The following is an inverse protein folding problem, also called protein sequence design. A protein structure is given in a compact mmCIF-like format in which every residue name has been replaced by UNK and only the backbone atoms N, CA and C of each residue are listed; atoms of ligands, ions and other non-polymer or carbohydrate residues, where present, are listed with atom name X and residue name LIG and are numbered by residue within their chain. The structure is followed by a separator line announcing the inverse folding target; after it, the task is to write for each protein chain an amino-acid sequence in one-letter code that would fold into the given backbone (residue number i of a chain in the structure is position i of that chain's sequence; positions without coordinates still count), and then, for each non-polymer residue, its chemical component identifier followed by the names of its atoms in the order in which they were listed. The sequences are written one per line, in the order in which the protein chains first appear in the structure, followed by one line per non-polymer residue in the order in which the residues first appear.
data_IF_174743844504
#
_entry.id   IF_174743844504
#
_cell.length_a   1.000
_cell.length_b   1.000
_cell.length_c   1.000
_cell.angle_alpha   90.00
_cell.angle_beta   90.00
_cell.angle_gamma   90.00
#
_symmetry.space_group_name_H-M   'P 1'
#
loop_
_entity.id
_entity.type
_entity.pdbx_description
1 polymer ?
#
# COMPACT_ATOMS: atom_id res chain seq x y z
N UNK A 1 -66.77 -17.90 -23.87
CA UNK A 1 -66.23 -19.23 -23.30
C UNK A 1 -64.95 -19.48 -23.79
N UNK A 2 -63.55 -19.04 -22.57
CA UNK A 2 -62.56 -19.46 -22.95
C UNK A 2 -61.94 -20.89 -24.06
N UNK A 3 -60.79 -21.32 -24.61
CA UNK A 3 -59.52 -21.35 -24.18
C UNK A 3 -58.46 -21.82 -24.65
N UNK A 4 -57.36 -21.35 -24.39
CA UNK A 4 -55.83 -22.32 -25.00
C UNK A 4 -54.76 -21.63 -25.89
N UNK A 5 -53.57 -21.60 -26.11
CA UNK A 5 -52.83 -21.93 -25.08
C UNK A 5 -50.98 -21.19 -25.93
N UNK A 6 -50.67 -20.40 -24.98
CA UNK A 6 -49.34 -20.26 -24.75
C UNK A 6 -48.35 -20.32 -25.78
N UNK A 7 -47.07 -19.24 -25.49
CA UNK A 7 -46.50 -19.00 -24.13
C UNK A 7 -45.34 -17.62 -24.46
N UNK A 8 -45.74 -16.81 -23.17
CA UNK A 8 -44.86 -15.71 -22.73
C UNK A 8 -43.49 -16.49 -22.07
N UNK A 9 -42.42 -15.59 -23.13
CA UNK A 9 -40.97 -15.57 -22.63
C UNK A 9 -40.97 -14.62 -21.14
N UNK A 10 -40.72 -14.98 -19.85
CA UNK A 10 -40.64 -13.69 -18.63
C UNK A 10 -38.70 -14.21 -18.57
N UNK A 11 -38.56 -13.61 -19.24
CA UNK A 11 -36.80 -12.93 -18.91
C UNK A 11 -36.49 -12.96 -17.70
N UNK A 12 -36.10 -13.69 -16.72
CA UNK A 12 -35.88 -13.32 -15.29
C UNK A 12 -34.88 -12.17 -15.13
N UNK A 13 -35.02 -10.83 -14.26
CA UNK A 13 -33.93 -10.31 -13.67
C UNK A 13 -32.77 -10.87 -12.98
N UNK A 14 -31.51 -10.61 -13.02
CA UNK A 14 -30.80 -11.07 -12.06
C UNK A 14 -30.21 -9.46 -12.03
N UNK A 15 -30.67 -8.11 -11.14
CA UNK A 15 -30.18 -7.47 -10.18
C UNK A 15 -29.24 -7.87 -9.36
N UNK A 16 -28.21 -8.15 -9.36
CA UNK A 16 -27.15 -8.18 -8.39
C UNK A 16 -27.61 -6.78 -7.54
N UNK A 17 -28.00 -6.37 -6.73
CA UNK A 17 -27.93 -5.41 -5.45
C UNK A 17 -26.95 -5.93 -4.31
N UNK A 18 -25.73 -5.29 -4.37
CA UNK A 18 -24.72 -5.50 -3.22
C UNK A 18 -25.23 -4.56 -2.23
N UNK A 19 -24.87 -5.40 -0.72
CA UNK A 19 -25.19 -4.34 0.15
C UNK A 19 -24.40 -3.43 0.42
N UNK A 20 -25.31 -2.31 0.90
CA UNK A 20 -24.31 -1.20 1.79
C UNK A 20 -22.95 -1.28 2.33
N UNK A 21 -23.19 -2.26 3.05
CA UNK A 21 -22.00 -2.55 3.92
C UNK A 21 -20.70 -3.44 3.14
N UNK A 22 -21.16 -4.20 1.81
CA UNK A 22 -19.88 -4.27 1.23
C UNK A 22 -19.62 -3.32 0.39
N UNK A 23 -20.43 -2.67 -0.32
CA UNK A 23 -20.23 -1.11 -1.03
C UNK A 23 -19.10 -0.51 -0.03
N UNK A 24 -19.26 -0.02 1.35
CA UNK A 24 -18.51 0.99 2.27
C UNK A 24 -17.33 0.11 2.43
N UNK A 25 -17.28 -1.24 2.70
CA UNK A 25 -16.23 -1.95 2.66
C UNK A 25 -14.91 -1.79 1.38
N UNK A 26 -15.21 -2.25 0.17
CA UNK A 26 -14.93 -1.98 -0.72
C UNK A 26 -13.86 -0.16 -1.22
N UNK A 27 -14.98 0.52 -0.86
CA UNK A 27 -14.18 1.88 -1.05
C UNK A 27 -13.49 2.08 0.28
N UNK A 28 -14.00 1.49 1.81
CA UNK A 28 -12.56 1.60 2.29
C UNK A 28 -11.19 0.73 2.47
N UNK A 29 -11.23 -0.16 1.45
CA UNK A 29 -10.18 -0.91 0.83
C UNK A 29 -9.62 -0.38 0.05
N UNK A 30 -10.26 0.41 -1.00
CA UNK A 30 -9.79 1.35 -2.06
C UNK A 30 -8.67 2.70 -1.24
N UNK A 31 -9.76 3.21 -0.43
CA UNK A 31 -9.01 4.17 -0.01
C UNK A 31 -7.73 3.69 0.67
N UNK A 32 -8.12 2.89 1.71
CA UNK A 32 -6.60 2.63 2.19
C UNK A 32 -5.48 2.34 1.31
N UNK A 33 -5.63 1.68 0.11
CA UNK A 33 -4.39 1.14 -1.40
C UNK A 33 -4.15 2.39 -1.79
N UNK A 34 -4.87 3.58 -1.77
CA UNK A 34 -4.23 5.35 -2.41
C UNK A 34 -3.37 5.42 -1.38
N UNK A 35 -3.92 5.91 0.13
CA UNK A 35 -3.04 5.98 1.03
C UNK A 35 -1.99 5.34 1.52
N UNK A 36 -1.49 4.15 1.25
CA UNK A 36 -0.63 3.38 1.77
C UNK A 36 0.41 3.47 0.35
N UNK A 37 -0.40 3.63 -0.87
CA UNK A 37 0.37 4.13 -2.46
C UNK A 37 1.38 5.26 -2.04
N UNK A 38 0.78 6.44 -1.66
CA UNK A 38 0.86 7.17 -1.44
C UNK A 38 1.94 7.59 -0.31
N UNK A 39 1.84 7.21 0.59
CA UNK A 39 2.95 7.16 1.87
C UNK A 39 4.50 6.56 1.01
N UNK A 40 4.25 5.29 0.72
CA UNK A 40 5.15 4.84 -0.11
C UNK A 40 6.31 5.64 -1.41
N UNK A 41 5.56 6.41 -2.17
CA UNK A 41 5.77 7.34 -2.78
C UNK A 41 6.46 8.21 -2.58
N UNK A 42 6.28 9.14 -1.37
CA UNK A 42 6.23 10.02 -0.32
C UNK A 42 7.23 9.79 0.05
N UNK A 43 7.70 8.65 0.38
CA UNK A 43 9.18 8.31 1.52
C UNK A 43 10.17 8.28 0.41
N UNK A 44 10.01 8.30 -0.99
CA UNK A 44 11.37 7.65 -1.96
C UNK A 44 11.41 9.02 -2.78
N UNK A 45 10.78 10.01 -2.09
CA UNK A 45 11.51 11.41 -3.03
C UNK A 45 13.06 11.72 -3.21
N UNK A 46 13.08 12.29 -4.25
CA UNK A 46 14.40 12.71 -4.47
C UNK A 46 14.84 13.84 -3.60
N UNK A 47 15.65 14.15 -2.68
CA UNK A 47 15.82 14.96 -1.74
C UNK A 47 17.16 15.65 -2.66
N UNK A 48 17.54 16.42 -4.17
CA UNK A 48 18.05 17.49 -4.04
C UNK A 48 19.40 17.51 -3.44
N UNK A 49 20.24 17.85 -3.36
CA UNK A 49 21.73 17.71 -2.50
C UNK A 49 22.02 19.32 -2.77
N UNK A 50 20.84 20.21 -2.13
CA UNK A 50 20.88 21.29 -1.68
C UNK A 50 21.14 21.24 -0.49
N UNK A 51 22.59 22.00 -0.08
CA UNK A 51 22.77 22.54 1.22
C UNK A 51 21.80 22.30 2.47
N UNK A 52 21.86 21.39 3.53
CA UNK A 52 21.39 21.20 4.79
C UNK A 52 20.84 22.64 5.20
N UNK A 53 21.16 23.39 4.72
CA UNK A 53 21.15 24.96 5.07
C UNK A 53 19.67 25.89 4.67
N UNK A 54 19.12 24.98 3.63
CA UNK A 54 18.03 25.39 2.74
C UNK A 54 16.42 24.87 3.63
N UNK A 55 16.01 25.39 4.19
CA UNK A 55 14.80 25.46 5.25
C UNK A 55 12.94 23.79 4.66
N UNK A 56 13.78 24.32 2.89
CA UNK A 56 12.59 23.17 2.16
C UNK A 56 13.21 22.37 2.34
N UNK A 57 14.53 21.90 1.76
CA UNK A 57 15.39 20.41 1.89
C UNK A 57 15.25 19.79 3.27
N UNK A 58 14.91 21.07 4.56
CA UNK A 58 14.88 20.32 5.73
C UNK A 58 13.44 19.55 5.66
N UNK A 59 12.34 20.36 5.66
CA UNK A 59 11.15 19.96 5.80
C UNK A 59 10.76 18.44 4.74
N UNK A 60 10.98 18.63 3.35
CA UNK A 60 11.05 17.33 2.37
C UNK A 60 11.75 16.21 3.55
N UNK A 61 12.70 16.25 4.01
CA UNK A 61 13.79 15.30 4.84
C UNK A 61 12.57 14.83 6.43
N UNK A 62 11.79 15.79 6.93
CA UNK A 62 11.07 15.20 7.83
C UNK A 62 9.89 14.76 7.50
N UNK A 63 9.28 15.04 6.26
CA UNK A 63 7.91 14.70 5.94
C UNK A 63 8.26 12.70 5.06
N UNK A 64 9.43 12.77 3.98
CA UNK A 64 9.98 11.57 4.22
C UNK A 64 10.35 10.50 5.46
N UNK A 65 11.28 11.03 6.53
CA UNK A 65 11.34 10.06 7.46
C UNK A 65 9.47 9.89 8.49
N UNK A 66 8.81 11.03 8.41
CA UNK A 66 7.73 10.95 9.04
C UNK A 66 6.63 9.58 7.96
N UNK A 67 6.67 10.12 6.77
CA UNK A 67 6.01 8.76 6.51
C UNK A 67 6.64 7.68 6.22
N UNK A 68 7.73 7.25 6.32
CA UNK A 68 8.24 5.50 6.88
C UNK A 68 8.10 5.19 8.11
N UNK A 69 7.88 6.43 9.03
CA UNK A 69 7.45 5.65 10.35
C UNK A 69 5.64 5.57 9.93
N UNK A 70 5.35 6.04 8.91
CA UNK A 70 3.81 5.77 9.13
C UNK A 70 3.48 4.48 8.18
N UNK A 71 4.37 4.11 7.54
CA UNK A 71 4.25 2.98 6.38
C UNK A 71 4.69 1.62 7.73
N UNK A 72 5.76 1.75 8.29
CA UNK A 72 6.47 0.82 9.35
C UNK A 72 4.98 0.45 10.48
N UNK A 73 4.08 1.74 10.94
CA UNK A 73 3.05 1.63 11.90
C UNK A 73 2.22 0.51 10.94
N UNK A 74 1.93 0.81 10.10
CA UNK A 74 0.82 0.19 9.14
C UNK A 74 1.39 -1.20 8.87
N UNK A 75 2.59 -1.66 8.74
CA UNK A 75 3.22 -2.90 8.64
C UNK A 75 2.93 -3.83 9.75
N UNK A 76 3.48 -3.24 10.93
CA UNK A 76 3.30 -3.85 12.46
C UNK A 76 1.72 -3.98 12.35
N UNK A 77 0.59 -2.81 12.22
CA UNK A 77 -0.46 -3.51 12.87
C UNK A 77 -1.41 -4.23 11.63
N UNK A 78 -1.13 -4.21 10.71
CA UNK A 78 -1.48 -4.51 8.91
C UNK A 78 -2.23 -6.35 9.41
N UNK A 79 -3.81 -6.36 8.85
CA UNK A 79 -4.30 -7.29 9.47
C UNK A 79 -4.09 -8.40 8.22
N UNK A 80 -4.27 -10.25 8.57
CA UNK A 80 -4.06 -10.88 7.60
C UNK A 80 -4.48 -10.45 6.11
N UNK A 81 -5.51 -10.01 6.16
CA UNK A 81 -6.34 -9.47 5.14
C UNK A 81 -5.55 -8.49 3.65
N UNK A 82 -4.68 -7.78 4.82
CA UNK A 82 -4.06 -6.63 4.16
C UNK A 82 -2.54 -7.78 3.55
N UNK A 83 -2.06 -8.40 4.64
CA UNK A 83 -0.77 -8.80 4.52
C UNK A 83 -0.49 -10.25 2.87
N UNK A 84 -1.84 -10.54 3.03
CA UNK A 84 -2.10 -11.25 1.93
C UNK A 84 -2.75 -10.90 0.42
N UNK A 85 -3.22 -9.71 0.79
CA UNK A 85 -3.69 -9.10 -0.44
C UNK A 85 -2.55 -8.80 -1.76
N UNK A 86 -2.99 -9.23 -2.79
CA UNK A 86 -1.92 -8.96 -4.35
C UNK A 86 -1.88 -7.42 -4.25
N UNK A 87 -2.71 -6.67 -4.40
CA UNK A 87 -2.57 -5.48 -4.44
C UNK A 87 -1.56 -4.47 -3.61
N UNK A 88 -1.74 -5.04 -2.68
CA UNK A 88 -0.85 -4.45 -1.27
C UNK A 88 0.66 -4.65 -1.38
N UNK A 89 0.59 -5.89 -1.47
CA UNK A 89 1.89 -6.83 -1.92
C UNK A 89 2.52 -6.12 -3.02
N UNK A 90 1.94 -5.71 -4.47
CA UNK A 90 1.96 -4.97 -5.88
C UNK A 90 2.69 -3.90 -5.05
N UNK A 91 2.34 -2.87 -4.33
CA UNK A 91 2.74 -1.27 -3.95
C UNK A 91 4.26 -2.18 -2.95
N UNK A 92 4.00 -2.75 -1.80
CA UNK A 92 5.61 -2.98 -1.73
C UNK A 92 6.18 -3.35 -2.64
N UNK A 93 6.24 -4.42 -3.23
CA UNK A 93 7.47 -4.76 -4.23
C UNK A 93 7.69 -3.59 -5.04
N UNK A 94 6.91 -2.93 -5.56
CA UNK A 94 6.90 -1.90 -6.94
C UNK A 94 7.42 -0.39 -6.31
N UNK A 95 7.13 0.01 -4.78
CA UNK A 95 7.27 1.06 -4.02
C UNK A 95 8.22 1.16 -3.32
N UNK A 96 7.59 0.38 -2.15
CA UNK A 96 8.36 0.35 -0.74
C UNK A 96 9.65 -0.12 -0.87
N UNK A 97 10.06 -1.61 -0.56
CA UNK A 97 11.23 -1.60 -1.83
C UNK A 97 12.18 -1.19 -2.35
N UNK A 98 11.97 -0.94 -3.46
CA UNK A 98 12.47 0.27 -4.21
C UNK A 98 13.21 1.81 -3.26
N UNK A 99 11.95 2.32 -2.24
CA UNK A 99 12.43 3.00 -1.37
C UNK A 99 13.43 2.62 -0.31
N UNK A 100 13.09 1.41 0.18
CA UNK A 100 14.18 1.00 1.03
C UNK A 100 15.81 0.64 0.65
N UNK A 101 15.44 0.09 -0.31
CA UNK A 101 17.15 0.18 -1.13
C UNK A 101 17.86 1.61 -1.59
N UNK A 102 17.26 2.78 -1.39
CA UNK A 102 17.66 3.74 -2.12
C UNK A 102 17.99 4.34 -0.74
N UNK A 103 17.28 4.07 0.54
CA UNK A 103 17.62 4.57 1.92
C UNK A 103 18.46 4.19 2.51
N UNK A 104 18.69 2.60 2.55
CA UNK A 104 19.49 1.46 3.05
C UNK A 104 21.23 2.04 2.56
N UNK A 105 21.39 2.98 1.57
CA UNK A 105 22.93 3.20 1.25
C UNK A 105 22.80 5.01 1.75
N UNK A 106 21.83 5.33 2.36
CA UNK A 106 21.79 7.02 2.83
C UNK A 106 22.73 7.25 3.81
N UNK A 107 23.68 8.34 3.71
CA UNK A 107 24.33 8.81 4.25
C UNK A 107 23.77 9.93 5.82
N UNK A 108 22.60 10.07 5.70
CA UNK A 108 21.63 10.16 6.66
C UNK A 108 21.37 9.30 7.73
N UNK A 109 22.18 9.44 8.98
CA UNK A 109 21.46 7.95 9.54
C UNK A 109 20.15 7.37 10.05
N UNK A 110 19.51 8.85 10.56
CA UNK A 110 17.75 8.82 10.37
C UNK A 110 16.96 8.13 9.30
N UNK A 111 17.34 8.56 7.88
CA UNK A 111 16.91 7.15 6.57
C UNK A 111 17.02 6.21 6.82
N UNK A 112 18.76 5.61 6.74
CA UNK A 112 19.21 4.44 6.98
C UNK A 112 18.48 3.74 8.15
N UNK A 113 18.53 4.11 9.72
CA UNK A 113 17.47 3.20 10.26
C UNK A 113 16.23 3.28 10.26
N UNK A 114 15.46 4.18 9.69
CA UNK A 114 14.29 4.15 8.82
C UNK A 114 13.93 2.76 7.76
N UNK A 115 14.76 3.02 7.33
CA UNK A 115 14.90 1.77 6.12
C UNK A 115 15.21 0.68 6.79
N UNK A 116 16.03 -0.18 7.35
CA UNK A 116 16.20 -1.23 8.47
C UNK A 116 15.09 -1.45 9.33
N UNK A 117 14.37 -0.75 9.34
CA UNK A 117 13.63 -1.18 10.65
C UNK A 117 11.97 -1.53 9.40
N UNK A 118 12.02 -0.70 8.42
CA UNK A 118 10.89 -1.34 7.84
C UNK A 118 11.15 -2.33 7.34
N UNK A 119 12.46 -3.14 6.77
CA UNK A 119 12.78 -4.12 5.90
C UNK A 119 12.43 -5.25 7.07
N UNK A 120 12.90 -4.91 8.53
CA UNK A 120 12.48 -5.79 9.61
C UNK A 120 11.31 -6.38 9.55
N UNK A 121 10.23 -5.51 9.36
CA UNK A 121 8.73 -5.63 9.48
C UNK A 121 8.14 -6.45 8.32
N UNK A 122 8.99 -6.11 7.15
CA UNK A 122 8.93 -6.67 5.78
C UNK A 122 9.13 -8.29 5.99
N UNK A 123 10.45 -8.91 6.66
CA UNK A 123 11.32 -9.65 6.80
C UNK A 123 10.08 -10.79 8.17
N UNK A 124 9.99 -10.09 9.08
CA UNK A 124 8.53 -10.88 10.40
C UNK A 124 7.17 -10.92 9.51
N UNK A 125 6.52 -9.97 8.78
CA UNK A 125 4.97 -9.95 8.19
C UNK A 125 4.89 -10.76 7.18
N UNK A 126 6.09 -10.25 5.93
CA UNK A 126 5.49 -10.63 4.84
C UNK A 126 6.46 -11.62 4.07
N UNK A 127 7.60 -12.42 4.35
CA UNK A 127 8.79 -12.74 4.41
C UNK A 127 8.08 -14.43 3.03
N UNK A 128 6.85 -14.79 3.44
CA UNK A 128 5.93 -15.76 2.73
C UNK A 128 5.36 -15.19 1.16
N UNK A 129 5.37 -13.76 0.99
CA UNK A 129 5.26 -13.17 0.02
C UNK A 129 6.28 -12.37 -0.44
N UNK A 130 7.31 -11.92 0.22
CA UNK A 130 8.16 -11.32 -0.96
C UNK A 130 9.72 -11.65 -0.64
N UNK A 131 9.81 -13.43 -1.27
CA UNK A 131 10.89 -13.41 -0.55
C UNK A 131 11.98 -12.96 -1.69
N UNK A 132 11.84 -13.05 -3.18
CA UNK A 132 12.59 -12.63 -4.14
C UNK A 132 12.94 -11.20 -3.82
N UNK A 133 12.32 -10.24 -3.50
CA UNK A 133 12.28 -8.85 -2.76
C UNK A 133 12.88 -8.67 -2.04
N UNK A 134 13.20 -9.51 -1.11
CA UNK A 134 13.24 -9.52 0.18
C UNK A 134 15.35 -9.82 -0.18
N UNK A 135 15.48 -10.49 -0.89
CA UNK A 135 17.02 -11.08 -1.38
C UNK A 135 17.86 -9.91 -2.60
N UNK A 136 16.87 -8.68 -2.75
CA UNK A 136 17.66 -7.84 -3.89
C UNK A 136 17.39 -6.61 -3.09
N UNK A 137 16.40 -6.42 -1.97
CA UNK A 137 16.13 -5.41 -1.02
C UNK A 137 17.64 -5.10 -0.35
#
# INVERSE_FOLDING_TARGET
SQSTSDPSSTKSTMSNSLSADELSADNSFKNAYYVFRALCKLSDRDIKDKTNTDPKTNLDLKSRIFSLRLIMQILQTSGPIFRSSEDFLYIIKTYLCVSLSRNGVSSIPELFEMALFNFVELLDKFKSYLKIQIEVC
#
